data_IF_959684698295
#
_entry.id   IF_959684698295
#
_cell.length_a   1.000
_cell.length_b   1.000
_cell.length_c   1.000
_cell.angle_alpha   90.00
_cell.angle_beta   90.00
_cell.angle_gamma   90.00
#
_symmetry.space_group_name_H-M   'P 1'
#
loop_
_entity.id
_entity.type
_entity.pdbx_description
1 polymer ?
#
# COMPACT_ATOMS: atom_id res chain seq x y z
N UNK A 1 8.02 -18.45 -5.09
CA UNK A 1 7.97 -18.56 -3.66
C UNK A 1 6.76 -17.84 -3.52
N UNK A 2 5.56 -17.59 -3.30
CA UNK A 2 4.54 -17.06 -3.27
C UNK A 2 4.19 -16.80 -1.50
N UNK A 3 4.51 -15.30 -1.27
CA UNK A 3 3.93 -14.88 0.34
C UNK A 3 2.92 -13.99 -0.29
N UNK A 4 1.66 -14.09 1.15
CA UNK A 4 0.57 -13.12 0.97
C UNK A 4 0.39 -12.92 2.59
N UNK A 5 0.07 -11.61 2.83
CA UNK A 5 -0.01 -11.60 4.16
C UNK A 5 -1.02 -10.40 4.52
N UNK A 6 -1.86 -10.69 5.37
CA UNK A 6 -2.97 -9.74 5.18
C UNK A 6 -3.16 -9.83 7.25
N UNK A 7 -2.36 -8.34 7.77
CA UNK A 7 -2.42 -7.84 9.16
C UNK A 7 -3.56 -7.04 9.31
N UNK A 8 -5.03 -7.16 10.30
CA UNK A 8 -5.58 -6.13 11.10
C UNK A 8 -4.90 -5.42 11.82
N UNK A 9 -5.38 -4.04 12.09
CA UNK A 9 -4.39 -3.19 12.94
C UNK A 9 -5.91 -2.97 13.78
N UNK A 10 -5.49 -2.92 15.41
CA UNK A 10 -5.89 -2.58 16.94
C UNK A 10 -6.41 -1.46 16.70
N UNK A 11 -7.72 -1.19 17.25
CA UNK A 11 -8.37 0.08 17.56
C UNK A 11 -6.89 0.39 18.93
N UNK A 12 -6.65 1.85 18.63
CA UNK A 12 -5.89 2.25 20.31
C UNK A 12 -6.68 2.90 21.06
N UNK A 13 -7.48 3.03 22.37
CA UNK A 13 -7.84 3.96 23.13
C UNK A 13 -9.32 4.49 22.65
N UNK A 14 -9.78 2.53 21.51
CA UNK A 14 -11.40 2.98 21.44
C UNK A 14 -11.41 3.11 19.73
N UNK A 15 -10.72 4.35 19.07
CA UNK A 15 -10.90 5.26 18.30
C UNK A 15 -10.68 4.13 17.70
N UNK A 16 -10.94 4.49 15.98
CA UNK A 16 -10.51 3.60 14.99
C UNK A 16 -9.59 4.06 14.53
N UNK A 17 -8.25 3.06 13.80
CA UNK A 17 -7.31 3.37 13.33
C UNK A 17 -7.37 4.38 11.84
N UNK A 18 -6.44 5.03 11.57
CA UNK A 18 -6.48 5.97 10.18
C UNK A 18 -6.30 4.81 9.23
N UNK A 19 -5.56 3.71 9.36
CA UNK A 19 -5.58 2.52 8.24
C UNK A 19 -6.10 1.02 9.46
N UNK A 20 -6.96 0.57 8.72
CA UNK A 20 -7.47 -1.22 9.23
C UNK A 20 -6.83 -2.15 8.97
N UNK A 21 -6.12 -2.03 7.74
CA UNK A 21 -5.27 -3.19 7.30
C UNK A 21 -3.83 -3.20 6.18
N UNK A 22 -2.94 -3.46 6.92
CA UNK A 22 -1.57 -4.07 6.03
C UNK A 22 -1.58 -5.50 4.92
N UNK A 23 -1.62 -5.01 3.56
CA UNK A 23 -1.64 -6.27 2.85
C UNK A 23 0.19 -6.26 2.22
N UNK A 24 0.83 -7.57 2.92
CA UNK A 24 2.62 -7.67 2.60
C UNK A 24 1.76 -8.93 1.06
N UNK A 25 2.72 -8.66 -0.23
CA UNK A 25 2.63 -9.37 -1.34
C UNK A 25 3.77 -9.66 -1.81
N UNK A 26 4.51 -10.60 -2.06
CA UNK A 26 5.56 -11.23 -2.84
C UNK A 26 5.31 -12.34 -3.61
N UNK A 27 5.38 -12.32 -4.59
CA UNK A 27 5.39 -13.46 -5.62
C UNK A 27 6.57 -13.96 -6.63
N UNK A 28 7.50 -14.68 -6.38
CA UNK A 28 8.89 -15.07 -7.38
C UNK A 28 8.53 -14.96 -8.46
N UNK A 29 7.61 -15.14 -9.02
CA UNK A 29 7.12 -15.33 -10.97
C UNK A 29 6.07 -14.88 -10.99
N UNK A 30 5.48 -13.38 -10.35
CA UNK A 30 4.80 -12.31 -10.91
C UNK A 30 5.50 -11.39 -11.72
N UNK A 31 4.68 -11.02 -12.57
CA UNK A 31 5.17 -9.90 -13.62
C UNK A 31 4.76 -8.95 -12.71
N UNK A 32 4.03 -8.86 -11.77
CA UNK A 32 4.13 -7.47 -10.76
C UNK A 32 5.12 -7.63 -9.65
N UNK A 33 5.46 -5.74 -9.29
CA UNK A 33 6.25 -6.23 -8.52
C UNK A 33 5.70 -6.52 -6.81
N UNK A 34 6.54 -6.42 -6.20
CA UNK A 34 5.69 -7.37 -5.05
C UNK A 34 5.87 -5.49 -4.28
N UNK A 35 4.89 -5.56 -3.49
CA UNK A 35 3.95 -4.22 -2.84
C UNK A 35 3.54 -4.67 -1.42
N UNK A 36 3.10 -4.12 -0.76
CA UNK A 36 2.69 -3.43 0.34
C UNK A 36 1.38 -2.34 0.08
N UNK A 37 0.31 -2.80 0.51
CA UNK A 37 -0.66 -1.84 0.48
C UNK A 37 -1.58 -1.48 2.14
N UNK A 38 -1.52 -0.51 2.03
CA UNK A 38 -2.17 -0.01 3.30
C UNK A 38 -3.77 0.69 3.15
N UNK A 39 -4.77 -0.09 3.89
CA UNK A 39 -6.02 0.14 3.83
C UNK A 39 -6.72 0.86 4.69
N UNK A 40 -7.14 1.91 4.06
CA UNK A 40 -7.11 3.54 5.34
C UNK A 40 -8.58 3.16 5.91
N UNK A 41 -9.09 3.21 6.71
CA UNK A 41 -10.53 3.56 7.41
C UNK A 41 -11.27 4.12 6.61
N UNK A 42 -11.44 5.12 5.81
CA UNK A 42 -12.19 5.79 4.87
C UNK A 42 -12.36 5.02 3.69
N UNK A 43 -11.58 4.13 3.38
CA UNK A 43 -11.35 2.97 2.28
C UNK A 43 -13.10 2.22 2.28
N UNK A 44 -13.12 2.19 3.47
CA UNK A 44 -14.56 1.27 3.96
C UNK A 44 -15.64 1.74 3.26
N UNK A 45 -16.63 3.13 3.32
CA UNK A 45 -17.47 3.48 2.70
C UNK A 45 -17.35 4.25 0.89
N UNK A 46 -16.43 3.65 0.78
CA UNK A 46 -15.65 4.20 -1.17
C UNK A 46 -15.72 2.33 -2.11
N UNK A 47 -14.99 1.84 -0.99
CA UNK A 47 -14.63 0.18 -1.41
C UNK A 47 -16.06 -0.97 -0.91
N UNK A 48 -16.85 -0.89 0.26
CA UNK A 48 -17.42 -1.79 0.21
C UNK A 48 -18.82 -0.67 0.99
N UNK A 49 -20.05 -0.29 0.06
CA UNK A 49 -20.60 0.76 0.66
C UNK A 49 -22.27 -0.17 1.19
N UNK A 50 -22.30 -1.51 0.86
CA UNK A 50 -23.27 -2.44 1.69
C UNK A 50 -22.33 -3.38 2.30
N UNK A 51 -22.48 -3.51 3.72
CA UNK A 51 -21.75 -4.19 4.59
C UNK A 51 -20.37 -4.12 4.39
N UNK A 52 -19.91 -4.00 5.62
CA UNK A 52 -17.99 -3.95 5.92
C UNK A 52 -17.73 -5.96 5.54
N UNK A 53 -18.24 -6.80 5.03
CA UNK A 53 -17.79 -8.09 5.14
C UNK A 53 -16.72 -7.68 4.03
N UNK A 54 -15.52 -8.43 4.15
CA UNK A 54 -14.61 -8.47 2.90
C UNK A 54 -13.87 -6.84 2.47
N UNK A 55 -13.64 -6.13 3.23
CA UNK A 55 -13.33 -4.62 2.47
C UNK A 55 -11.75 -4.70 2.26
N UNK A 56 -11.00 -5.88 2.97
CA UNK A 56 -9.55 -5.99 3.01
C UNK A 56 -9.51 -7.03 0.80
N UNK A 57 -10.56 -8.08 1.19
CA UNK A 57 -10.69 -8.62 -0.10
C UNK A 57 -10.92 -7.64 -1.32
N UNK A 58 -11.95 -7.15 -1.13
CA UNK A 58 -12.14 -5.90 -2.24
C UNK A 58 -11.41 -5.17 -2.61
N UNK A 59 -10.21 -4.54 -1.75
CA UNK A 59 -9.45 -3.45 -2.13
C UNK A 59 -8.67 -4.08 -2.50
N UNK A 60 -7.79 -5.58 -1.97
CA UNK A 60 -7.19 -5.94 -2.73
C UNK A 60 -7.35 -6.34 -3.82
N UNK A 61 -8.64 -7.18 -4.16
CA UNK A 61 -8.39 -7.65 -6.13
C UNK A 61 -9.18 -6.20 -6.83
N UNK A 62 -9.19 -4.81 -6.40
CA UNK A 62 -9.48 -3.61 -6.64
C UNK A 62 -7.65 -3.14 -7.11
N UNK A 63 -6.97 -3.47 -6.24
CA UNK A 63 -5.61 -3.09 -6.35
C UNK A 63 -4.55 -3.71 -7.30
N UNK A 64 -5.11 -5.45 -6.97
CA UNK A 64 -4.47 -6.04 -8.23
C UNK A 64 -5.07 -5.95 -9.37
N UNK A 65 -6.32 -5.99 -9.51
CA UNK A 65 -7.22 -5.78 -11.35
C UNK A 65 -6.38 -4.33 -11.82
N UNK A 66 -6.63 -3.03 -11.08
CA UNK A 66 -5.66 -1.97 -11.44
C UNK A 66 -3.89 -1.77 -11.76
N UNK A 67 -3.16 -2.75 -10.85
CA UNK A 67 -2.11 -2.58 -11.37
C UNK A 67 -1.95 -3.69 -12.33
N UNK A 68 -2.97 -4.71 -12.62
CA UNK A 68 -2.68 -5.17 -14.18
C UNK A 68 -3.00 -4.36 -14.94
N UNK A 69 -4.13 -3.86 -14.97
CA UNK A 69 -4.34 -2.63 -16.11
C UNK A 69 -3.38 -1.63 -16.53
N UNK A 70 -2.84 -1.54 -15.52
CA UNK A 70 -1.86 -0.09 -15.55
C UNK A 70 -0.40 -0.84 -15.43
N UNK A 71 -0.25 -2.13 -15.69
CA UNK A 71 1.38 -2.89 -15.18
C UNK A 71 2.29 -1.73 -15.96
N UNK A 72 1.95 -1.70 -17.44
CA UNK A 72 3.22 -1.06 -18.44
C UNK A 72 3.61 0.62 -17.57
N UNK A 73 2.71 0.96 -16.45
CA UNK A 73 3.34 2.40 -15.03
C UNK A 73 4.33 1.47 -14.18
N UNK A 74 3.79 0.11 -14.19
CA UNK A 74 4.46 0.00 -12.76
C UNK A 74 5.14 -1.20 -12.76
N UNK A 75 5.67 -2.03 -13.87
CA UNK A 75 6.39 -3.00 -13.99
C UNK A 75 7.89 -2.37 -14.12
N UNK A 76 8.34 -1.79 -14.06
CA UNK A 76 10.01 -0.91 -13.92
C UNK A 76 10.40 -0.40 -12.17
N UNK A 77 9.13 -0.76 -11.18
CA UNK A 77 9.48 -0.66 -9.98
C UNK A 77 9.62 -1.79 -9.48
N UNK A 78 10.78 -1.90 -8.52
CA UNK A 78 11.22 -2.86 -7.87
C UNK A 78 10.35 -3.31 -6.84
N UNK A 79 9.49 -2.54 -6.29
CA UNK A 79 8.65 -2.76 -5.29
C UNK A 79 7.51 -1.47 -4.59
N UNK A 80 7.00 -1.52 -4.66
CA UNK A 80 5.23 -0.69 -4.77
C UNK A 80 5.09 -0.39 -3.05
N UNK A 81 4.77 0.94 -2.77
CA UNK A 81 3.81 1.64 -1.67
C UNK A 81 2.49 1.82 -1.36
N UNK A 82 1.63 0.98 -1.81
CA UNK A 82 0.20 1.36 -1.78
C UNK A 82 -0.39 1.99 -0.98
N UNK A 83 -0.93 2.88 -0.70
CA UNK A 83 -2.48 3.42 0.37
C UNK A 83 -3.36 3.26 -0.90
N UNK A 84 -4.71 2.53 -0.25
CA UNK A 84 -6.31 2.40 -0.39
C UNK A 84 -6.98 3.91 0.46
N UNK A 85 -7.89 4.03 0.06
CA UNK A 85 -8.56 5.30 0.98
C UNK A 85 -9.60 5.96 0.10
N UNK A 86 -10.91 6.40 0.64
CA UNK A 86 -11.65 7.17 0.07
C UNK A 86 -11.87 8.38 0.20
N UNK A 87 -12.29 9.28 -0.65
CA UNK A 87 -12.49 10.39 -1.06
C UNK A 87 -13.53 11.09 -1.59
N UNK A 88 -14.84 11.65 -0.41
CA UNK A 88 -16.07 11.47 -1.20
C UNK A 88 -17.02 10.87 -2.03
N UNK A 89 -16.36 9.25 -1.35
CA UNK A 89 -17.06 8.26 -2.22
C UNK A 89 -16.35 7.60 -3.24
N UNK A 90 -15.21 8.68 -3.49
CA UNK A 90 -14.31 8.06 -4.77
C UNK A 90 -13.49 7.10 -3.98
N UNK A 91 -12.67 6.33 -4.70
CA UNK A 91 -12.09 5.13 -4.61
C UNK A 91 -10.36 5.57 -4.94
N UNK A 92 -10.04 5.70 -3.79
CA UNK A 92 -8.31 6.10 -4.14
C UNK A 92 -7.42 5.23 -3.65
N UNK A 93 -6.44 5.28 -4.77
CA UNK A 93 -5.48 3.94 -4.95
C UNK A 93 -3.83 4.92 -5.21
N UNK A 94 -3.61 5.23 -4.04
CA UNK A 94 -2.03 5.68 -4.04
C UNK A 94 -1.21 4.99 -4.28
N UNK A 95 0.06 5.14 -5.16
CA UNK A 95 1.00 4.28 -5.81
C UNK A 95 1.98 4.76 -5.79
N UNK A 96 3.18 4.15 -4.75
CA UNK A 96 4.42 4.70 -4.93
C UNK A 96 5.70 3.71 -4.74
N UNK A 97 5.98 4.24 -6.44
CA UNK A 97 6.85 2.98 -7.06
C UNK A 97 8.56 3.10 -7.06
N UNK A 98 9.26 2.15 -6.18
CA UNK A 98 10.54 2.21 -5.53
C UNK A 98 11.54 1.76 -7.04
N UNK A 99 12.49 2.75 -7.38
CA UNK A 99 13.41 1.86 -8.62
C UNK A 99 14.75 2.09 -7.25
N UNK A 100 16.07 0.89 -8.24
CA UNK A 100 16.90 0.82 -7.41
C UNK A 100 17.38 0.26 -6.30
N UNK A 101 16.20 -0.35 -5.83
CA UNK A 101 16.61 -0.93 -4.53
C UNK A 101 17.04 -2.11 -3.95
N UNK A 102 16.72 -3.29 -5.50
CA UNK A 102 17.41 -4.58 -5.78
C UNK A 102 18.97 -4.32 -5.68
N UNK A 103 19.28 -3.40 -6.68
CA UNK A 103 20.73 -3.31 -7.01
C UNK A 103 21.90 -2.74 -5.82
N UNK A 104 21.29 -1.76 -5.24
CA UNK A 104 21.56 -1.20 -3.74
C UNK A 104 20.66 -0.64 -2.75
N UNK A 105 20.37 -1.79 -2.22
CA UNK A 105 19.39 -1.40 -1.07
C UNK A 105 19.40 -0.38 0.06
N UNK A 106 20.76 -0.38 0.48
CA UNK A 106 21.11 0.54 1.51
C UNK A 106 20.68 2.61 1.43
N UNK A 107 20.91 2.56 -0.60
CA UNK A 107 21.00 3.98 -0.53
C UNK A 107 19.91 4.77 -0.45
N UNK A 108 19.57 5.49 -1.13
CA UNK A 108 18.35 6.52 -1.44
C UNK A 108 17.58 5.79 -2.97
N UNK A 109 16.02 5.43 -2.54
CA UNK A 109 15.80 4.87 -3.69
C UNK A 109 15.32 6.12 -4.67
N UNK A 110 15.32 5.73 -5.75
CA UNK A 110 14.16 6.77 -6.37
C UNK A 110 12.92 6.25 -6.33
N UNK A 111 11.37 7.43 -6.23
CA UNK A 111 10.33 6.86 -5.60
C UNK A 111 9.69 7.79 -6.82
N UNK A 112 8.91 7.41 -7.39
CA UNK A 112 7.61 7.82 -8.58
C UNK A 112 6.37 7.35 -7.60
N UNK A 113 5.36 8.51 -8.41
CA UNK A 113 4.03 8.47 -7.68
C UNK A 113 2.85 8.60 -8.82
N UNK A 114 1.70 7.65 -8.54
CA UNK A 114 0.68 7.66 -9.44
C UNK A 114 -0.40 7.75 -8.24
N UNK A 115 -1.18 8.32 -8.99
CA UNK A 115 -2.52 8.00 -8.18
C UNK A 115 -4.10 7.84 -9.15
N UNK A 116 -4.92 6.84 -8.51
CA UNK A 116 -5.66 6.01 -9.80
C UNK A 116 -6.54 6.62 -8.47
N UNK A 117 -8.29 7.15 -9.37
CA UNK A 117 -9.28 7.90 -8.93
C UNK A 117 -10.84 6.95 -9.56
N UNK A 118 -10.91 6.21 -8.88
CA UNK A 118 -12.13 5.27 -9.11
C UNK A 118 -11.71 4.05 -10.28
N UNK A 119 -10.01 3.97 -10.24
CA UNK A 119 -9.47 3.04 -10.90
C UNK A 119 -8.83 3.60 -12.57
N UNK A 120 -8.69 5.03 -12.51
CA UNK A 120 -8.55 6.02 -13.75
C UNK A 120 -7.26 6.74 -13.07
N UNK A 121 -6.14 6.94 -13.74
CA UNK A 121 -5.01 7.71 -13.66
C UNK A 121 -5.78 8.78 -13.62
N UNK A 122 -5.38 9.84 -12.32
CA UNK A 122 -5.85 10.89 -11.90
C UNK A 122 -4.76 12.05 -12.63
N UNK A 123 -4.77 13.24 -12.93
CA UNK A 123 -4.20 14.20 -13.23
C UNK A 123 -4.29 15.18 -12.77
N UNK A 124 -4.86 15.19 -11.17
CA UNK A 124 -5.00 16.19 -10.32
C UNK A 124 -3.88 16.36 -9.31
N UNK A 125 -4.35 17.87 -9.07
CA UNK A 125 -3.31 18.14 -7.85
C UNK A 125 -3.01 17.69 -6.47
N UNK A 126 -4.65 17.14 -6.22
CA UNK A 126 -4.77 16.43 -4.70
C UNK A 126 -4.04 14.62 -4.83
N UNK A 127 -2.87 14.84 -4.50
CA UNK A 127 -2.88 13.24 -4.68
C UNK A 127 -2.73 12.22 -3.57
N UNK A 128 -2.80 12.82 -2.61
CA UNK A 128 -2.70 11.34 -1.21
C UNK A 128 -3.48 12.08 -0.21
N UNK A 129 -3.53 11.68 0.95
CA UNK A 129 -3.76 11.48 2.25
C UNK A 129 -2.56 12.16 3.12
N UNK A 130 -3.20 13.10 3.92
CA UNK A 130 -1.98 12.94 5.34
C UNK A 130 -1.51 11.24 5.99
N UNK A 131 -2.46 11.00 6.57
CA UNK A 131 -2.18 9.97 6.88
C UNK A 131 -1.23 8.65 5.90
N UNK A 132 -1.09 8.70 4.67
CA UNK A 132 -0.75 8.31 3.41
C UNK A 132 0.97 8.86 3.62
N UNK A 133 1.20 9.97 3.98
CA UNK A 133 2.87 10.44 4.08
C UNK A 133 3.56 10.53 5.44
N UNK A 134 2.52 10.24 6.59
CA UNK A 134 3.07 9.28 7.77
C UNK A 134 3.49 7.95 7.67
N UNK A 135 2.67 7.48 7.05
CA UNK A 135 3.28 6.11 6.46
C UNK A 135 4.46 5.64 5.56
N UNK A 136 4.55 6.44 4.55
CA UNK A 136 5.87 6.30 3.83
C UNK A 136 7.05 7.10 4.38
N UNK A 137 6.49 7.88 5.67
CA UNK A 137 8.06 8.33 6.25
C UNK A 137 8.03 7.12 7.25
N UNK A 138 7.19 6.77 7.62
CA UNK A 138 7.92 5.45 8.56
C UNK A 138 8.04 4.04 7.82
N UNK A 139 7.77 3.91 6.93
CA UNK A 139 8.35 2.79 5.89
C UNK A 139 9.60 2.95 5.13
N UNK A 140 10.06 4.38 4.96
CA UNK A 140 11.48 4.90 4.99
C UNK A 140 12.12 4.82 5.71
N UNK A 141 11.90 5.15 6.99
CA UNK A 141 12.79 4.72 9.04
C UNK A 141 12.89 3.48 8.75
N UNK A 142 12.23 2.42 8.84
CA UNK A 142 12.39 1.03 8.64
C UNK A 142 13.03 0.19 7.41
N UNK A 143 13.03 0.56 6.52
CA UNK A 143 13.76 0.02 5.27
C UNK A 143 15.02 0.37 5.65
N UNK A 144 15.37 1.49 6.01
CA UNK A 144 17.23 2.06 6.75
C UNK A 144 17.53 1.04 7.80
N UNK A 145 16.78 0.28 7.96
CA UNK A 145 17.12 -0.60 8.86
C UNK A 145 17.25 -2.55 8.71
N UNK A 146 16.89 -2.23 7.67
CA UNK A 146 16.86 -3.92 7.07
C UNK A 146 17.72 -4.26 6.57
N UNK A 147 17.77 -5.43 6.12
CA UNK A 147 19.20 -5.90 5.14
C UNK A 147 18.87 -6.03 3.66
N UNK A 148 17.64 -6.55 3.50
CA UNK A 148 17.32 -6.50 2.05
C UNK A 148 16.10 -6.72 1.86
N UNK A 149 15.46 -6.11 0.52
CA UNK A 149 14.08 -6.35 0.25
C UNK A 149 13.36 -7.51 0.47
N UNK A 150 13.37 -8.49 0.43
CA UNK A 150 12.86 -9.86 1.38
C UNK A 150 12.67 -9.46 2.60
N UNK A 151 13.41 -9.37 3.08
CA UNK A 151 13.49 -9.23 4.76
C UNK A 151 12.93 -7.75 5.20
N UNK A 152 12.55 -6.62 4.10
CA UNK A 152 11.63 -5.77 4.40
C UNK A 152 10.53 -5.88 4.04
N UNK A 153 10.05 -6.80 3.53
CA UNK A 153 8.56 -7.20 2.95
C UNK A 153 7.94 -7.88 3.90
N UNK A 154 8.85 -8.86 4.48
CA UNK A 154 8.38 -10.62 5.33
C UNK A 154 8.55 -9.84 6.41
N UNK A 155 9.14 -8.89 6.89
CA UNK A 155 8.74 -7.96 8.68
C UNK A 155 8.51 -6.72 8.63
N UNK A 156 7.66 -6.41 8.14
CA UNK A 156 6.79 -5.17 8.01
C UNK A 156 6.88 -4.24 8.72
N UNK A 157 6.99 -2.90 8.96
CA UNK A 157 7.31 -2.05 10.03
C UNK A 157 5.96 -2.00 11.40
N UNK A 158 6.75 -1.58 12.60
CA UNK A 158 5.42 -1.03 13.57
C UNK A 158 5.17 0.27 13.28
N UNK A 159 4.16 0.77 12.83
CA UNK A 159 3.71 2.18 12.80
C UNK A 159 2.65 2.51 13.92
N UNK A 160 3.23 3.74 14.84
CA UNK A 160 2.29 3.64 15.80
C UNK A 160 1.22 4.41 15.43
N UNK A 161 -0.31 3.84 15.59
CA UNK A 161 -1.44 3.64 15.36
C UNK A 161 -1.79 2.50 14.28
N UNK A 162 -0.88 1.27 13.70
CA UNK A 162 -1.22 0.41 12.94
C UNK A 162 -0.53 -1.16 13.76
N UNK A 163 -0.83 -0.49 15.36
CA UNK A 163 -0.30 -1.72 15.74
C UNK A 163 -1.32 -2.78 15.80
N UNK A 164 -0.98 -4.24 15.12
CA UNK A 164 -1.15 -5.83 14.82
C UNK A 164 -2.40 -5.96 16.16
N UNK A 165 -3.66 -6.98 15.85
CA UNK A 165 -4.01 -7.62 16.14
C UNK A 165 -3.58 -8.92 16.75
#
# INVERSE_FOLDING_TARGET
MKFERVERIKKVNGLDPNFMSRISYLESNSELPPFRAYIHSSAAPAFSPTAHTNLEEQVRENLLLHLGKNFNLVKDFDFLITAAWGDNKDKMLDIFGYSGIKENWLNNPGISFYVLRNGVLSQEKEITCGDTLIVLGEEERYRRTTLDLTSYIENPPKIEGLDVI
#
